data_IF_109397142866
#
_entry.id   IF_109397142866
#
_cell.length_a   1.000
_cell.length_b   1.000
_cell.length_c   1.000
_cell.angle_alpha   90.00
_cell.angle_beta   90.00
_cell.angle_gamma   90.00
#
_symmetry.space_group_name_H-M   'P 1'
#
loop_
_entity.id
_entity.type
_entity.pdbx_description
1 polymer ?
#
# COMPACT_ATOMS: atom_id res chain seq x y z
N UNK A 1 -34.38 -17.55 6.87
CA UNK A 1 -34.60 -16.13 6.06
C UNK A 1 -32.60 -15.80 5.77
N UNK A 2 -32.11 -15.87 4.76
CA UNK A 2 -31.10 -15.53 3.88
C UNK A 2 -30.48 -14.27 4.39
N UNK A 3 -29.69 -13.78 4.86
CA UNK A 3 -29.15 -12.53 4.56
C UNK A 3 -28.29 -12.54 3.60
N UNK A 4 -29.43 -12.44 2.39
CA UNK A 4 -28.59 -12.42 1.30
C UNK A 4 -28.31 -10.20 1.05
N UNK A 5 -27.60 -9.70 0.95
CA UNK A 5 -27.43 -8.63 0.28
C UNK A 5 -26.49 -7.83 1.62
N UNK A 6 -25.20 -7.92 1.31
CA UNK A 6 -24.08 -6.77 1.25
C UNK A 6 -23.76 -6.36 -0.39
N UNK A 7 -24.55 -5.94 -0.91
CA UNK A 7 -23.81 -5.57 -2.47
C UNK A 7 -22.62 -4.54 -1.86
N UNK A 8 -21.68 -5.09 -2.62
CA UNK A 8 -20.53 -5.08 -2.73
C UNK A 8 -19.96 -3.62 -3.78
N UNK A 9 -20.01 -2.79 -2.52
CA UNK A 9 -20.17 -0.92 -3.34
C UNK A 9 -18.78 -0.84 -4.09
N UNK A 10 -18.31 -2.08 -5.28
CA UNK A 10 -17.41 -1.91 -5.86
C UNK A 10 -18.05 -1.04 -7.30
N UNK A 11 -18.08 0.20 -7.58
CA UNK A 11 -18.60 1.78 -8.52
C UNK A 11 -18.70 0.74 -9.76
N UNK A 12 -17.15 0.57 -9.84
CA UNK A 12 -16.89 0.20 -11.51
C UNK A 12 -16.08 -0.74 -11.66
N UNK A 13 -16.21 -1.57 -12.54
CA UNK A 13 -15.19 -2.77 -13.00
C UNK A 13 -14.67 -2.86 -14.70
N UNK A 14 -13.59 -2.45 -14.80
CA UNK A 14 -12.44 -2.61 -16.12
C UNK A 14 -11.77 -3.29 -16.52
N UNK A 15 -11.73 -3.64 -17.88
CA UNK A 15 -10.53 -4.68 -18.40
C UNK A 15 -9.73 -3.60 -19.02
N UNK A 16 -8.23 -4.11 -18.37
CA UNK A 16 -7.36 -3.58 -18.81
C UNK A 16 -6.15 -4.08 -19.67
N UNK A 17 -6.48 -4.34 -21.31
CA UNK A 17 -5.61 -4.97 -22.24
C UNK A 17 -4.45 -4.75 -22.30
N UNK A 18 -3.54 -6.18 -21.66
CA UNK A 18 -2.21 -6.40 -21.69
C UNK A 18 -1.96 -6.55 -23.57
N UNK A 19 -1.24 -6.02 -24.31
CA UNK A 19 -0.51 -6.49 -25.63
C UNK A 19 0.40 -7.55 -25.27
N UNK A 20 0.80 -8.31 -24.25
CA UNK A 20 1.70 -9.42 -24.06
C UNK A 20 1.16 -9.87 -22.82
N UNK A 21 1.52 -11.25 -22.66
CA UNK A 21 1.12 -12.24 -21.06
C UNK A 21 1.82 -12.01 -20.47
N UNK A 22 2.82 -11.20 -20.36
CA UNK A 22 4.06 -10.78 -19.03
C UNK A 22 3.34 -8.91 -19.25
N UNK A 23 2.45 -9.27 -18.31
CA UNK A 23 1.45 -7.86 -17.95
C UNK A 23 2.44 -7.02 -16.27
N UNK A 24 3.43 -6.86 -16.67
CA UNK A 24 3.94 -6.11 -15.71
C UNK A 24 4.09 -4.35 -16.62
N UNK A 25 4.33 -4.52 -17.86
CA UNK A 25 4.45 -2.91 -18.17
C UNK A 25 2.78 -2.33 -18.13
N UNK A 26 1.87 -3.49 -18.60
CA UNK A 26 0.59 -3.12 -18.58
C UNK A 26 -0.06 -2.05 -16.94
N UNK A 27 0.63 -2.94 -16.02
CA UNK A 27 0.36 -3.14 -14.81
C UNK A 27 1.14 -1.42 -14.89
N UNK A 28 2.73 -1.48 -14.53
CA UNK A 28 3.39 -0.28 -14.44
C UNK A 28 2.55 1.28 -15.17
N UNK A 29 2.09 0.79 -16.12
CA UNK A 29 1.31 2.16 -16.73
C UNK A 29 -0.01 2.16 -16.27
N UNK A 30 -1.09 1.63 -15.68
CA UNK A 30 -2.14 1.51 -15.06
C UNK A 30 -1.71 2.57 -13.46
N UNK A 31 -0.35 1.86 -12.68
CA UNK A 31 -0.16 2.31 -11.46
C UNK A 31 0.22 3.46 -11.49
N UNK A 32 0.73 4.29 -12.32
CA UNK A 32 1.29 5.98 -12.32
C UNK A 32 0.01 6.44 -13.00
N UNK A 33 -0.76 5.91 -13.60
CA UNK A 33 -1.87 6.49 -13.95
C UNK A 33 -2.78 6.20 -12.74
N UNK A 34 -3.44 5.26 -12.02
CA UNK A 34 -4.25 6.06 -10.64
C UNK A 34 -3.20 6.44 -9.54
N UNK A 35 -2.01 6.48 -9.83
CA UNK A 35 -1.17 8.17 -8.85
C UNK A 35 -1.08 7.56 -7.61
N UNK A 36 -1.33 8.45 -6.59
CA UNK A 36 -1.62 8.24 -5.31
C UNK A 36 -2.40 7.57 -4.34
N UNK A 37 -3.29 7.59 -5.28
CA UNK A 37 -4.42 6.53 -4.90
C UNK A 37 -4.25 5.48 -4.07
N UNK A 38 -5.04 4.59 -3.03
CA UNK A 38 -4.52 3.71 -2.37
C UNK A 38 -4.80 2.29 -3.46
N UNK A 39 -4.05 1.65 -3.61
CA UNK A 39 -3.73 0.51 -4.72
C UNK A 39 -3.43 -1.05 -4.12
N UNK A 40 -4.52 -1.88 -4.51
CA UNK A 40 -4.13 -3.09 -3.82
C UNK A 40 -4.12 -4.36 -4.67
N UNK A 41 -2.76 -4.72 -5.23
CA UNK A 41 -2.70 -5.35 -6.35
C UNK A 41 -2.57 -7.15 -5.93
N UNK A 42 -3.41 -8.02 -6.77
CA UNK A 42 -3.43 -9.21 -6.22
C UNK A 42 -2.76 -10.32 -7.20
N UNK A 43 -1.60 -11.35 -6.55
CA UNK A 43 -1.00 -11.93 -7.61
C UNK A 43 -1.35 -13.46 -6.59
N UNK A 44 -1.34 -14.38 -7.72
CA UNK A 44 -1.95 -15.70 -7.00
C UNK A 44 -1.08 -16.36 -6.28
N UNK A 45 0.76 -16.21 -6.37
CA UNK A 45 1.72 -16.45 -5.98
C UNK A 45 2.60 -15.82 -5.54
N UNK A 46 3.55 -16.20 -4.33
CA UNK A 46 4.81 -15.31 -3.60
C UNK A 46 5.58 -14.89 -4.36
N UNK A 47 6.17 -15.66 -5.22
CA UNK A 47 6.78 -15.69 -6.51
C UNK A 47 6.57 -14.36 -7.13
N UNK A 48 5.42 -14.62 -8.03
CA UNK A 48 5.19 -13.21 -8.50
C UNK A 48 4.74 -11.89 -8.00
N UNK A 49 4.30 -11.59 -6.74
CA UNK A 49 4.52 -10.62 -5.63
C UNK A 49 5.93 -10.26 -5.82
N UNK A 50 6.92 -11.07 -5.43
CA UNK A 50 8.29 -10.67 -5.41
C UNK A 50 9.05 -10.44 -7.20
N UNK A 51 8.43 -10.77 -8.15
CA UNK A 51 8.86 -10.40 -9.05
C UNK A 51 8.27 -8.70 -9.30
N UNK A 52 6.67 -8.42 -9.11
CA UNK A 52 6.18 -7.22 -9.92
C UNK A 52 6.36 -6.38 -9.03
N UNK A 53 7.30 -6.73 -7.62
CA UNK A 53 7.33 -5.68 -7.05
C UNK A 53 9.33 -5.19 -7.16
N UNK A 54 9.63 -6.08 -7.63
CA UNK A 54 10.98 -5.86 -8.17
C UNK A 54 11.18 -5.18 -9.55
N UNK A 55 10.27 -5.54 -10.49
CA UNK A 55 10.25 -4.69 -11.93
C UNK A 55 9.90 -3.33 -11.47
N UNK A 56 8.43 -2.71 -10.78
CA UNK A 56 8.07 -2.14 -10.17
C UNK A 56 8.86 -1.25 -9.35
N UNK A 57 9.90 -1.53 -8.22
CA UNK A 57 11.08 -0.75 -7.99
C UNK A 57 12.10 -0.48 -9.20
N UNK A 58 12.68 -1.12 -9.55
CA UNK A 58 13.33 -0.84 -10.83
C UNK A 58 12.55 0.44 -11.89
N UNK A 59 11.72 0.63 -11.86
CA UNK A 59 10.72 1.43 -12.70
C UNK A 59 10.17 2.64 -11.55
N UNK A 60 11.32 2.76 -10.50
CA UNK A 60 10.89 4.01 -9.69
C UNK A 60 9.64 4.17 -9.18
N UNK A 61 8.68 3.23 -9.13
CA UNK A 61 7.58 3.11 -8.27
C UNK A 61 7.54 2.85 -7.03
N UNK A 62 7.38 3.25 -5.80
CA UNK A 62 7.02 3.52 -4.34
C UNK A 62 5.74 2.05 -4.26
N UNK A 63 6.11 1.02 -3.86
CA UNK A 63 5.03 -0.22 -3.74
C UNK A 63 5.65 -0.74 -2.57
N UNK A 64 4.88 -1.69 -1.46
CA UNK A 64 5.30 -2.59 -0.48
C UNK A 64 4.87 -3.65 -1.28
N UNK A 65 5.33 -5.51 -1.28
CA UNK A 65 5.11 -6.54 -1.08
C UNK A 65 4.45 -7.34 0.15
N UNK A 66 4.30 -8.05 -0.07
CA UNK A 66 3.27 -8.45 1.20
C UNK A 66 2.65 -10.33 1.28
N UNK A 67 3.88 -11.04 1.91
CA UNK A 67 3.21 -12.44 1.12
C UNK A 67 4.00 -13.79 2.61
N UNK A 68 3.42 -14.85 2.97
CA UNK A 68 3.36 -15.78 3.56
C UNK A 68 4.91 -15.83 3.85
N UNK A 69 5.66 -15.72 3.05
CA UNK A 69 7.33 -15.82 2.80
C UNK A 69 8.48 -14.86 3.62
N UNK A 70 7.97 -13.99 3.65
CA UNK A 70 8.79 -12.78 4.34
C UNK A 70 8.16 -12.85 5.69
N UNK A 71 9.72 -12.40 6.63
CA UNK A 71 9.72 -12.28 7.68
C UNK A 71 8.70 -11.56 8.39
N UNK A 72 8.80 -11.26 9.82
CA UNK A 72 7.69 -10.93 10.06
C UNK A 72 7.62 -9.66 10.30
N UNK A 73 8.96 -8.85 10.70
CA UNK A 73 9.28 -7.46 10.84
C UNK A 73 9.34 -6.98 9.54
N UNK A 74 9.63 -7.09 8.65
CA UNK A 74 9.58 -7.18 7.10
C UNK A 74 7.83 -6.96 6.85
N UNK A 75 7.39 -7.80 6.98
CA UNK A 75 5.86 -7.94 7.11
C UNK A 75 5.53 -6.45 7.66
N UNK A 76 5.56 -6.08 8.66
CA UNK A 76 5.16 -5.33 9.60
C UNK A 76 5.35 -3.65 9.65
N UNK A 77 6.44 -3.83 8.77
CA UNK A 77 6.91 -2.58 8.14
C UNK A 77 6.24 -2.32 6.72
N UNK A 78 5.94 -2.99 6.21
CA UNK A 78 5.25 -3.19 4.88
C UNK A 78 3.67 -2.31 5.00
N UNK A 79 3.24 -2.42 5.72
CA UNK A 79 2.17 -2.90 6.63
C UNK A 79 1.88 -1.64 7.04
N UNK A 80 2.89 -1.00 7.88
CA UNK A 80 2.87 0.51 8.49
C UNK A 80 2.77 1.41 7.16
N UNK A 81 3.50 1.36 6.83
CA UNK A 81 4.21 2.05 5.18
C UNK A 81 2.94 2.62 4.48
N UNK A 82 2.36 1.42 4.19
CA UNK A 82 1.32 1.58 3.39
C UNK A 82 -0.16 2.04 4.45
N UNK A 83 -0.26 1.43 5.25
CA UNK A 83 -1.59 2.45 6.38
C UNK A 83 -1.18 3.99 7.01
N UNK A 84 0.49 4.31 7.14
CA UNK A 84 0.60 6.23 7.00
C UNK A 84 0.53 6.64 6.09
N UNK A 85 0.42 6.12 4.81
CA UNK A 85 0.56 6.96 3.28
C UNK A 85 1.78 7.01 3.07
N UNK A 86 2.77 6.43 3.61
CA UNK A 86 4.43 6.48 3.03
C UNK A 86 4.62 5.27 1.88
N UNK A 87 3.16 4.36 1.53
CA UNK A 87 2.89 4.01 0.26
C UNK A 87 2.05 3.82 -0.24
N UNK A 88 1.66 4.11 -1.51
CA UNK A 88 0.03 4.08 -1.83
C UNK A 88 -0.53 2.49 -2.52
N UNK A 89 0.75 1.87 -2.94
CA UNK A 89 0.48 0.32 -3.72
C UNK A 89 1.23 -1.03 -2.56
N UNK A 90 0.15 -1.49 -2.54
CA UNK A 90 0.57 -2.93 -1.95
C UNK A 90 0.00 -4.30 -2.39
N UNK A 91 1.00 -4.75 -2.55
CA UNK A 91 1.19 -6.45 -3.75
C UNK A 91 1.16 -7.42 -2.88
N UNK A 92 -0.27 -8.27 -2.76
CA UNK A 92 -0.28 -9.35 -2.04
C UNK A 92 -0.83 -10.43 -2.69
N UNK A 93 -0.59 -11.37 -2.02
CA UNK A 93 -1.59 -12.75 -2.45
C UNK A 93 -2.83 -12.98 -1.40
N UNK A 94 -4.27 -13.58 -1.75
CA UNK A 94 -5.13 -13.75 -1.33
C UNK A 94 -4.79 -14.17 0.36
N UNK A 95 -4.34 -15.14 0.28
CA UNK A 95 -3.63 -15.39 2.06
C UNK A 95 -3.39 -14.66 2.77
N UNK A 96 -1.87 -13.69 2.10
CA UNK A 96 -1.61 -12.66 3.43
C UNK A 96 -2.36 -11.67 3.41
N UNK A 97 -3.22 -11.21 2.54
CA UNK A 97 -3.76 -10.29 2.48
C UNK A 97 -5.25 -10.71 3.45
N UNK A 98 -6.02 -11.67 3.84
CA UNK A 98 -6.71 -11.96 4.67
C UNK A 98 -6.76 -11.47 5.98
N UNK A 99 -7.58 -10.57 6.71
CA UNK A 99 -7.22 -10.43 8.51
C UNK A 99 -6.54 -9.25 8.43
N UNK A 100 -5.81 -8.47 7.31
CA UNK A 100 -5.10 -7.62 7.77
C UNK A 100 -6.40 -6.48 7.95
N UNK A 101 -5.76 -5.47 8.77
CA UNK A 101 -6.61 -4.08 8.75
C UNK A 101 -5.70 -3.47 7.79
N UNK A 102 -5.82 -3.18 6.82
CA UNK A 102 -6.14 -2.41 5.92
C UNK A 102 -7.08 -1.07 5.35
N UNK A 103 -6.39 0.02 5.75
CA UNK A 103 -7.31 1.12 5.38
C UNK A 103 -8.11 1.09 4.03
N UNK A 104 -9.11 1.93 3.97
CA UNK A 104 -9.91 2.01 2.77
C UNK A 104 -8.61 1.78 1.60
N UNK A 105 -8.69 1.48 0.46
CA UNK A 105 -8.39 1.16 -0.91
C UNK A 105 -9.16 1.53 -1.89
N UNK A 106 -8.96 2.23 -2.60
CA UNK A 106 -9.62 2.60 -3.16
C UNK A 106 -9.57 1.92 -4.96
N UNK A 107 -8.57 1.36 -4.89
CA UNK A 107 -8.58 0.20 -6.29
C UNK A 107 -7.78 -0.85 -5.84
N UNK A 108 -8.74 -1.89 -6.34
CA UNK A 108 -8.13 -2.99 -6.53
C UNK A 108 -7.71 -3.81 -8.10
N UNK A 109 -6.61 -4.14 -8.16
CA UNK A 109 -6.45 -4.86 -8.94
C UNK A 109 -5.75 -6.21 -9.46
N UNK A 110 -6.35 -6.68 -9.98
CA UNK A 110 -6.00 -8.47 -10.40
C UNK A 110 -5.01 -8.57 -11.48
N UNK A 111 -3.94 -8.50 -10.75
CA UNK A 111 -3.00 -8.64 -11.77
C UNK A 111 -3.01 -10.55 -12.52
N UNK A 112 -3.30 -11.05 -11.14
CA UNK A 112 -4.17 -12.69 -11.78
C UNK A 112 -5.05 -12.72 -11.19
N UNK A 113 -6.10 -12.89 -11.86
CA UNK A 113 -7.16 -13.74 -11.68
C UNK A 113 -7.49 -14.73 -10.47
N UNK A 114 -8.28 -14.87 -9.71
CA UNK A 114 -8.28 -15.98 -8.47
C UNK A 114 -8.91 -16.65 -9.49
N UNK A 115 -8.21 -18.19 -8.73
CA UNK A 115 -8.88 -19.16 -9.35
C UNK A 115 -10.02 -19.65 -8.99
N UNK A 116 -11.03 -19.18 -7.99
CA UNK A 116 -12.17 -19.60 -7.56
C UNK A 116 -13.26 -18.11 -7.82
N UNK A 117 -14.31 -18.00 -7.68
CA UNK A 117 -15.33 -17.13 -7.36
C UNK A 117 -14.96 -16.35 -5.75
N UNK A 118 -15.18 -17.16 -4.97
CA UNK A 118 -14.56 -16.66 -3.29
C UNK A 118 -13.48 -15.96 -3.32
N UNK A 119 -12.26 -16.04 -4.10
CA UNK A 119 -10.97 -15.54 -4.09
C UNK A 119 -11.91 -13.80 -4.43
N UNK A 120 -12.24 -14.22 -6.17
CA UNK A 120 -12.84 -12.59 -6.70
C UNK A 120 -13.76 -11.82 -5.19
N UNK A 121 -14.66 -12.31 -4.98
CA UNK A 121 -15.77 -11.62 -3.74
C UNK A 121 -14.65 -11.10 -2.94
N UNK A 122 -13.68 -12.02 -2.00
CA UNK A 122 -12.92 -11.30 -1.09
C UNK A 122 -11.70 -10.65 -1.73
N UNK A 123 -11.12 -10.36 -2.75
CA UNK A 123 -10.47 -9.19 -3.38
C UNK A 123 -11.36 -8.25 -3.66
N UNK A 124 -12.49 -8.28 -4.01
CA UNK A 124 -13.12 -6.95 -4.37
C UNK A 124 -13.55 -6.56 -2.86
N UNK A 125 -13.68 -6.93 -1.99
CA UNK A 125 -14.29 -6.94 -0.44
C UNK A 125 -13.73 -6.13 0.02
N UNK A 126 -12.54 -5.47 -0.46
CA UNK A 126 -11.10 -4.75 0.22
C UNK A 126 -11.37 -3.33 0.04
N UNK A 127 -12.44 -3.26 -0.94
CA UNK A 127 -12.88 -1.68 -1.72
C UNK A 127 -13.63 -0.85 -0.63
N UNK A 128 -14.32 -0.43 -0.63
CA UNK A 128 -15.65 0.30 -0.27
C UNK A 128 -16.10 -0.13 1.25
N UNK A 129 -15.30 0.03 2.33
CA UNK A 129 -16.02 -0.25 3.66
C UNK A 129 -16.75 1.17 4.02
N UNK A 130 -17.80 1.49 4.38
CA UNK A 130 -18.49 2.14 4.51
C UNK A 130 -18.60 3.48 3.75
N UNK A 131 -19.36 3.74 2.57
CA UNK A 131 -19.63 5.11 1.28
C UNK A 131 -18.07 4.85 0.70
N UNK A 132 -17.59 4.17 0.91
CA UNK A 132 -16.38 4.76 -0.49
C UNK A 132 -16.63 4.09 -1.29
N UNK A 133 -16.41 4.44 -2.64
CA UNK A 133 -16.76 4.12 -4.24
C UNK A 133 -15.23 3.35 -4.48
N UNK A 134 -14.82 2.45 -4.79
CA UNK A 134 -14.26 1.67 -5.58
C UNK A 134 -14.31 0.88 -6.34
N UNK A 135 -12.83 1.18 -7.56
CA UNK A 135 -13.14 0.61 -8.56
C UNK A 135 -11.94 -1.06 -8.66
N UNK A 136 -12.10 -2.07 -9.66
CA UNK A 136 -11.46 -3.06 -9.83
C UNK A 136 -11.19 -3.12 -10.94
N UNK A 137 -9.58 -3.31 -11.52
CA UNK A 137 -9.52 -3.54 -12.54
C UNK A 137 -8.79 -4.64 -12.81
N UNK A 138 -8.89 -5.58 -13.81
CA UNK A 138 -8.81 -6.74 -14.23
C UNK A 138 -7.25 -6.69 -15.45
N UNK A 139 -6.25 -6.84 -15.37
CA UNK A 139 -5.25 -6.65 -16.54
C UNK A 139 -5.62 -8.07 -16.75
N UNK A 140 -5.80 -8.12 -18.28
CA UNK A 140 -5.94 -9.13 -19.36
C UNK A 140 -5.19 -9.21 -20.73
N UNK A 141 -4.70 -10.82 -20.57
CA UNK A 141 -4.18 -10.47 -21.69
C UNK A 141 -5.24 -11.49 -23.07
N UNK A 142 -5.46 -11.05 -24.32
CA UNK A 142 -6.25 -11.40 -25.23
C UNK A 142 -6.46 -13.18 -24.91
N UNK A 143 -5.56 -13.57 -25.11
CA UNK A 143 -5.46 -15.08 -24.82
C UNK A 143 -6.44 -15.89 -23.79
N UNK A 144 -6.34 -14.72 -22.49
CA UNK A 144 -6.96 -14.96 -21.05
C UNK A 144 -8.33 -15.34 -21.47
N UNK A 145 -9.14 -16.42 -20.82
CA UNK A 145 -10.56 -16.25 -20.21
C UNK A 145 -10.51 -15.65 -19.64
N UNK A 146 -12.28 -14.95 -19.68
CA UNK A 146 -12.65 -14.49 -18.17
C UNK A 146 -13.67 -15.28 -17.67
N UNK A 147 -13.30 -15.55 -16.47
CA UNK A 147 -14.15 -17.01 -15.91
C UNK A 147 -15.76 -16.24 -15.68
N UNK A 148 -16.21 -17.26 -15.60
CA UNK A 148 -17.75 -16.85 -15.68
C UNK A 148 -18.51 -16.22 -14.52
N UNK A 149 -17.56 -16.51 -13.00
CA UNK A 149 -18.20 -15.84 -12.00
C UNK A 149 -17.60 -14.19 -12.09
N UNK A 150 -16.91 -13.49 -12.93
CA UNK A 150 -16.30 -12.11 -13.55
C UNK A 150 -17.99 -11.57 -13.35
N UNK A 151 -18.61 -10.47 -13.16
CA UNK A 151 -19.84 -10.14 -13.49
C UNK A 151 -19.59 -9.58 -14.68
N UNK A 152 -20.95 -8.52 -15.45
CA UNK A 152 -20.76 -7.99 -16.87
C UNK A 152 -21.36 -7.30 -17.11
N UNK A 153 -21.36 -6.47 -17.62
CA UNK A 153 -20.24 -5.91 -18.36
C UNK A 153 -19.05 -5.33 -17.83
N UNK A 154 -18.14 -5.54 -18.28
CA UNK A 154 -16.58 -5.01 -17.69
C UNK A 154 -16.67 -3.73 -18.99
N UNK A 155 -16.20 -2.82 -18.44
CA UNK A 155 -15.45 -1.52 -19.35
C UNK A 155 -14.02 -1.76 -19.50
N UNK A 156 -13.85 -1.39 -20.47
CA UNK A 156 -12.03 -0.89 -21.41
C UNK A 156 -12.08 -0.06 -20.71
N UNK A 157 -10.84 0.05 -20.05
CA UNK A 157 -9.97 1.10 -19.62
C UNK A 157 -8.85 1.65 -20.44
N UNK A 158 -8.83 2.80 -21.65
CA UNK A 158 -7.45 3.25 -21.81
C UNK A 158 -6.45 3.50 -21.00
N UNK A 159 -5.57 3.23 -21.37
CA UNK A 159 -4.56 3.62 -20.71
C UNK A 159 -3.78 4.80 -21.14
N UNK A 160 -3.70 6.08 -20.54
CA UNK A 160 -2.79 7.40 -21.34
C UNK A 160 -1.89 7.09 -22.13
N UNK A 161 -2.07 7.99 -22.80
CA UNK A 161 -0.57 8.23 -24.14
C UNK A 161 -0.39 9.39 -23.90
N UNK A 162 1.10 9.64 -23.16
CA UNK A 162 2.06 9.31 -22.90
C UNK A 162 1.46 8.78 -21.27
N UNK A 163 2.33 7.86 -21.24
CA UNK A 163 2.23 7.25 -19.63
C UNK A 163 2.75 8.25 -18.68
N UNK A 164 1.94 8.60 -17.65
CA UNK A 164 2.15 9.60 -16.28
C UNK A 164 3.38 9.43 -15.64
N UNK A 165 4.09 9.55 -15.00
CA UNK A 165 5.29 9.35 -14.12
C UNK A 165 5.06 8.70 -12.88
N UNK A 166 5.39 7.87 -12.44
CA UNK A 166 5.61 7.47 -10.93
C UNK A 166 5.18 8.58 -9.99
N UNK A 167 4.00 8.08 -9.35
CA UNK A 167 3.63 9.23 -8.19
C UNK A 167 4.49 9.03 -6.93
N UNK A 168 4.83 10.04 -6.44
CA UNK A 168 5.85 10.48 -4.90
C UNK A 168 4.90 10.41 -3.66
N UNK A 169 4.98 9.70 -2.58
CA UNK A 169 4.47 9.68 -1.92
C UNK A 169 4.74 11.10 -0.80
N UNK A 170 3.59 11.52 -0.29
CA UNK A 170 3.97 12.55 0.40
C UNK A 170 4.62 12.62 1.94
N UNK A 171 4.49 11.11 2.17
CA UNK A 171 5.27 10.72 3.71
C UNK A 171 6.24 9.93 3.29
N UNK A 172 7.21 9.79 3.90
CA UNK A 172 7.97 8.97 4.24
C UNK A 172 8.25 8.20 5.95
N UNK A 173 8.47 6.89 6.10
CA UNK A 173 7.92 5.92 7.35
C UNK A 173 9.62 6.26 8.27
N UNK A 174 9.72 7.16 9.24
CA UNK A 174 10.66 6.87 10.43
C UNK A 174 10.42 5.54 11.13
N UNK A 175 11.54 4.70 11.56
CA UNK A 175 11.88 3.82 12.24
C UNK A 175 11.89 4.50 13.70
N UNK A 176 11.37 4.17 14.51
CA UNK A 176 12.26 4.64 15.93
C UNK A 176 12.38 3.59 16.64
N UNK A 177 13.76 3.18 17.50
CA UNK A 177 13.66 2.03 18.00
C UNK A 177 13.67 2.19 19.78
N UNK A 178 12.98 2.62 19.76
CA UNK A 178 12.22 2.45 21.27
C UNK A 178 10.43 2.75 20.96
N UNK A 179 10.32 2.47 22.38
CA UNK A 179 8.61 2.21 22.00
C UNK A 179 8.23 2.08 23.76
N UNK A 180 7.03 1.64 23.96
CA UNK A 180 6.33 1.83 25.14
C UNK A 180 6.89 1.03 26.47
N UNK A 181 7.40 0.33 25.84
CA UNK A 181 8.75 -0.67 27.18
C UNK A 181 9.36 0.55 27.86
N UNK A 182 10.09 1.50 26.63
CA UNK A 182 11.03 2.72 27.25
C UNK A 182 10.25 3.85 27.69
N UNK A 183 8.96 4.22 28.21
CA UNK A 183 8.04 5.32 28.11
C UNK A 183 8.22 6.05 27.20
N UNK A 184 7.97 5.39 25.92
CA UNK A 184 7.72 6.81 25.25
C UNK A 184 6.52 6.41 24.31
N UNK A 185 5.41 7.26 24.42
CA UNK A 185 4.15 7.33 23.67
C UNK A 185 4.44 8.56 22.53
N UNK A 186 3.29 7.92 21.86
CA UNK A 186 2.93 9.15 20.82
C UNK A 186 3.23 10.37 20.63
N UNK A 187 2.09 11.25 22.12
CA UNK A 187 2.88 12.39 22.48
C UNK A 187 4.30 13.11 22.21
N UNK A 188 5.32 12.04 23.24
CA UNK A 188 6.46 12.31 22.87
C UNK A 188 7.36 12.31 21.80
N UNK A 189 6.60 11.28 20.62
CA UNK A 189 7.16 11.16 19.36
C UNK A 189 6.93 12.39 18.64
N UNK A 190 5.69 12.76 18.45
CA UNK A 190 5.08 13.92 17.79
C UNK A 190 5.49 15.65 18.52
N UNK A 191 6.01 15.60 20.19
CA UNK A 191 6.49 16.80 20.57
C UNK A 191 7.74 16.78 20.42
N UNK A 192 9.05 15.64 20.03
CA UNK A 192 10.20 15.24 19.58
C UNK A 192 10.03 16.23 18.20
N UNK A 193 9.28 15.65 17.15
CA UNK A 193 9.55 15.82 15.52
C UNK A 193 9.50 17.44 15.72
N UNK A 194 8.70 17.52 16.04
CA UNK A 194 8.04 19.16 16.19
C UNK A 194 9.07 20.01 16.67
N UNK A 195 9.47 19.99 17.73
CA UNK A 195 10.53 20.91 18.23
C UNK A 195 12.07 20.66 18.24
N UNK A 196 12.42 19.70 18.00
CA UNK A 196 13.77 19.26 17.41
C UNK A 196 14.13 18.92 15.79
N UNK A 197 12.47 18.39 15.57
CA UNK A 197 12.85 17.78 13.99
C UNK A 197 12.18 19.44 13.06
N UNK A 198 11.58 20.40 13.59
CA UNK A 198 11.33 21.34 13.15
C UNK A 198 10.41 21.05 11.89
N UNK A 199 9.20 19.91 12.67
CA UNK A 199 7.90 19.63 12.07
C UNK A 199 6.67 20.44 12.06
N UNK A 200 6.41 20.98 11.57
CA UNK A 200 4.47 21.56 11.79
C UNK A 200 3.63 20.43 11.72
N UNK A 201 2.62 20.50 12.67
CA UNK A 201 1.36 19.67 12.60
C UNK A 201 1.14 19.00 10.96
N UNK A 202 1.19 19.53 10.06
CA UNK A 202 0.61 18.92 8.58
C UNK A 202 1.67 17.99 8.18
N UNK A 203 2.85 18.12 8.68
CA UNK A 203 4.40 17.46 8.18
C UNK A 203 4.12 16.01 9.19
N UNK A 204 3.48 15.75 10.30
CA UNK A 204 3.76 14.76 11.02
C UNK A 204 2.44 13.97 10.78
N UNK A 205 2.53 12.80 10.19
CA UNK A 205 1.12 12.16 9.73
C UNK A 205 1.24 10.64 10.67
N UNK A 206 0.43 9.59 10.52
CA UNK A 206 0.08 8.88 11.55
C UNK A 206 1.60 8.28 12.20
N UNK A 207 1.48 8.09 13.77
CA UNK A 207 2.91 7.69 14.72
C UNK A 207 1.89 6.02 15.18
N UNK A 208 2.72 4.88 15.03
CA UNK A 208 2.22 3.85 15.84
C UNK A 208 3.18 3.25 16.93
N UNK A 209 2.94 3.27 18.24
CA UNK A 209 3.96 2.99 18.82
C UNK A 209 3.93 2.00 19.41
N UNK A 210 4.88 0.72 19.53
CA UNK A 210 4.63 -0.28 19.92
C UNK A 210 5.67 -0.43 21.45
N UNK A 211 5.77 -2.10 21.60
CA UNK A 211 6.76 -2.31 23.11
C UNK A 211 7.56 -1.73 22.58
N UNK A 212 8.86 -2.06 22.13
CA UNK A 212 9.95 -1.64 21.57
C UNK A 212 10.21 -0.78 20.45
N UNK A 213 9.32 -0.25 19.65
CA UNK A 213 10.02 0.56 18.68
C UNK A 213 8.67 1.37 18.37
N UNK A 214 8.59 2.60 17.40
CA UNK A 214 7.66 2.97 16.53
C UNK A 214 7.53 3.25 15.41
N UNK A 215 6.55 3.44 14.43
CA UNK A 215 6.73 4.48 13.02
C UNK A 215 6.16 5.33 13.13
N UNK A 216 6.91 5.90 12.37
CA UNK A 216 6.20 7.74 12.37
C UNK A 216 6.43 8.51 10.72
N UNK A 217 5.48 8.43 10.23
CA UNK A 217 4.73 9.29 9.17
C UNK A 217 5.45 10.78 9.03
N UNK A 218 6.38 10.99 8.52
CA UNK A 218 6.96 12.38 8.12
C UNK A 218 6.98 13.14 6.64
N UNK A 219 6.42 14.05 6.85
CA UNK A 219 6.78 14.57 5.52
C UNK A 219 8.16 14.61 4.87
N UNK A 220 7.82 13.90 3.33
CA UNK A 220 8.96 13.48 2.58
C UNK A 220 10.33 14.41 1.98
N UNK A 221 9.23 15.52 2.02
CA UNK A 221 10.26 17.24 1.66
C UNK A 221 11.33 17.73 2.61
N UNK A 222 10.49 17.39 3.92
CA UNK A 222 11.24 17.40 5.04
C UNK A 222 12.26 16.86 5.47
N UNK A 223 12.00 15.39 5.24
CA UNK A 223 12.39 14.27 5.77
C UNK A 223 14.24 14.18 6.17
N UNK A 224 15.18 14.61 5.09
CA UNK A 224 16.21 14.82 5.10
C UNK A 224 16.66 15.99 5.96
N UNK A 225 16.27 16.80 6.18
CA UNK A 225 16.48 17.80 7.03
C UNK A 225 16.22 17.71 8.66
N UNK A 226 14.96 17.20 8.67
CA UNK A 226 14.62 16.41 9.99
C UNK A 226 15.47 15.80 10.82
N UNK A 227 15.97 14.24 9.92
CA UNK A 227 17.11 13.54 9.91
C UNK A 227 17.98 14.39 10.60
N UNK A 228 18.97 15.10 9.85
CA UNK A 228 20.14 15.57 9.81
C UNK A 228 19.85 16.87 11.45
N UNK A 229 18.65 17.44 11.76
CA UNK A 229 18.46 18.08 13.27
C UNK A 229 18.28 17.20 14.16
N UNK A 230 17.75 16.05 14.41
CA UNK A 230 17.26 15.04 15.16
C UNK A 230 18.82 13.92 15.52
N UNK A 231 19.87 13.97 14.40
CA UNK A 231 20.90 12.72 14.35
C UNK A 231 21.74 12.89 15.88
N UNK A 232 21.33 13.59 16.65
CA UNK A 232 22.18 13.55 17.97
C UNK A 232 21.19 13.83 19.43
N UNK A 233 20.13 14.24 19.01
CA UNK A 233 18.82 14.54 19.82
C UNK A 233 18.55 12.96 20.90
N UNK A 234 18.10 13.49 22.04
CA UNK A 234 17.37 12.28 22.56
C UNK A 234 15.62 12.35 22.57
N UNK A 235 14.82 11.59 22.84
CA UNK A 235 13.35 11.46 22.72
C UNK A 235 13.16 11.18 24.44
N UNK A 236 12.36 12.25 25.21
CA UNK A 236 12.60 12.40 26.70
C UNK A 236 13.87 11.62 27.16
N UNK A 237 14.67 12.34 27.21
CA UNK A 237 16.20 11.78 27.31
C UNK A 237 16.92 10.85 27.18
N UNK A 238 16.35 9.71 26.26
CA UNK A 238 16.55 8.80 25.79
C UNK A 238 17.19 8.79 24.39
N UNK A 239 18.50 8.28 24.61
CA UNK A 239 19.07 7.38 23.00
C UNK A 239 18.53 6.84 22.27
N UNK A 240 17.93 7.03 21.14
CA UNK A 240 17.62 7.11 20.04
C UNK A 240 17.49 5.84 19.36
N UNK A 241 17.54 5.09 18.22
CA UNK A 241 17.68 5.28 16.71
C UNK A 241 17.32 5.46 15.93
N UNK A 242 17.20 6.37 15.22
CA UNK A 242 16.18 7.26 14.32
C UNK A 242 16.17 6.95 12.57
N UNK A 243 15.88 6.36 11.74
CA UNK A 243 16.24 6.10 10.54
C UNK A 243 14.99 6.07 9.68
N UNK A 244 15.35 6.45 8.46
CA UNK A 244 14.61 6.10 7.55
C UNK A 244 13.75 4.35 7.72
N UNK A 245 12.66 3.97 7.42
CA UNK A 245 12.32 2.44 7.52
C UNK A 245 12.68 2.07 6.04
N UNK A 246 13.24 0.60 5.96
CA UNK A 246 13.87 0.21 4.84
C UNK A 246 12.87 -0.29 4.32
#
# INVERSE_FOLDING_TARGET
>A
RSLVGSEMCIRDRYRVTSPVKDKLETLYKLLCTLGNESTLVFCNHRESVDRVGKYLHSMKVYCETFHGGMEQDDRERALYKFRNGSCHIFISTDLAARGLDIPDIRHVVHYHLPVAEDGFIHRNGRTARWEAEGNAFLILHDEERIPDYVPRPLEEFELPEPTPQPALPEFVTLYIGKGKKDKINKIDIVGFLSKKGGLGRDDVGRVDVKDHYAFAAISRKKAKQTLKLIQNEKIKGVKTLIELAK
#
